data_IF_756937909595
#
_entry.id   IF_756937909595
#
_cell.length_a   1.000
_cell.length_b   1.000
_cell.length_c   1.000
_cell.angle_alpha   90.00
_cell.angle_beta   90.00
_cell.angle_gamma   90.00
#
_symmetry.space_group_name_H-M   'P 1'
#
loop_
_entity.id
_entity.type
_entity.pdbx_description
1 polymer ?
#
# COMPACT_ATOMS: atom_id res chain seq x y z
N UNK A 1 -10.17 4.46 1.30
CA UNK A 1 -9.11 3.29 1.38
C UNK A 1 -9.79 2.53 2.92
N UNK A 2 -10.26 3.44 3.46
CA UNK A 2 -11.16 2.87 4.72
C UNK A 2 -12.04 1.52 4.73
N UNK A 3 -12.94 1.71 3.57
CA UNK A 3 -13.96 0.90 3.08
C UNK A 3 -13.33 -0.69 3.00
N UNK A 4 -12.05 -0.80 2.06
CA UNK A 4 -11.36 -1.92 2.07
C UNK A 4 -10.57 -2.21 2.87
N UNK A 5 -10.35 -1.54 4.31
CA UNK A 5 -9.64 -1.71 5.05
C UNK A 5 -9.32 -3.75 5.98
N UNK A 6 -10.57 -3.91 5.64
CA UNK A 6 -10.85 -5.28 6.34
C UNK A 6 -10.05 -6.35 5.33
N UNK A 7 -10.42 -6.51 3.70
CA UNK A 7 -10.14 -7.14 2.99
C UNK A 7 -8.40 -7.16 2.77
N UNK A 8 -8.15 -5.65 2.95
CA UNK A 8 -6.30 -5.05 2.49
C UNK A 8 -5.93 -5.97 3.95
N UNK A 9 -6.48 -5.89 5.67
CA UNK A 9 -5.70 -6.46 6.59
C UNK A 9 -5.84 -8.07 7.04
N UNK A 10 -7.50 -8.42 6.95
CA UNK A 10 -7.46 -9.46 7.18
C UNK A 10 -7.15 -10.95 6.42
N UNK A 11 -7.61 -10.20 4.97
CA UNK A 11 -7.45 -11.17 4.12
C UNK A 11 -5.96 -11.38 2.99
N UNK A 12 -5.63 -9.58 2.65
CA UNK A 12 -4.47 -10.09 1.80
C UNK A 12 -3.05 -10.18 2.51
N UNK A 13 -3.25 -8.81 3.52
CA UNK A 13 -2.06 -9.53 4.51
C UNK A 13 -1.14 -11.05 5.07
N UNK A 14 -2.87 -11.68 5.31
CA UNK A 14 -3.16 -12.91 5.79
C UNK A 14 -2.46 -13.99 5.28
N UNK A 15 -3.09 -13.93 3.72
CA UNK A 15 -3.15 -14.97 2.98
C UNK A 15 -2.13 -16.04 2.78
N UNK A 16 -1.19 -15.70 2.75
CA UNK A 16 0.16 -16.85 2.41
C UNK A 16 0.60 -16.73 4.07
N UNK A 17 0.80 -16.02 5.11
CA UNK A 17 0.70 -17.35 6.10
C UNK A 17 -0.73 -18.21 6.99
N UNK A 18 -1.68 -17.84 7.02
CA UNK A 18 -2.69 -18.67 6.89
C UNK A 18 -2.94 -19.94 6.34
N UNK A 19 -2.18 -19.72 5.02
CA UNK A 19 -2.22 -20.72 4.66
C UNK A 19 -1.39 -21.96 4.26
N UNK A 20 -0.15 -21.39 5.50
CA UNK A 20 0.97 -22.04 5.50
C UNK A 20 2.19 -21.91 3.52
N UNK A 21 1.56 -20.83 3.14
CA UNK A 21 2.32 -21.18 2.05
C UNK A 21 1.53 -21.34 0.58
N UNK A 22 0.67 -22.05 0.96
CA UNK A 22 -0.39 -22.57 -0.34
C UNK A 22 -1.19 -21.69 -1.06
N UNK A 23 -1.13 -19.98 -0.36
CA UNK A 23 -2.23 -18.99 -1.23
C UNK A 23 -1.21 -17.90 -1.05
N UNK A 24 -0.93 -17.23 -2.20
CA UNK A 24 0.10 -15.77 -1.95
C UNK A 24 -1.00 -14.60 -2.48
N UNK A 25 -0.92 -13.31 -2.12
CA UNK A 25 -1.58 -12.52 -3.00
C UNK A 25 -0.73 -11.35 -3.30
N UNK A 26 -0.46 -11.67 -4.33
CA UNK A 26 0.74 -10.76 -5.66
C UNK A 26 -0.20 -9.41 -6.33
N UNK A 27 -0.48 -8.64 -5.47
CA UNK A 27 -0.98 -7.26 -5.22
C UNK A 27 -0.24 -5.62 -5.04
N UNK A 28 -0.78 -4.62 -5.91
CA UNK A 28 -0.37 -3.91 -5.67
C UNK A 28 -1.34 -2.72 -5.45
N UNK A 29 -1.50 -2.22 -4.14
CA UNK A 29 -2.70 -1.10 -4.10
C UNK A 29 -2.01 0.22 -4.07
N UNK A 30 -2.60 0.72 -4.78
CA UNK A 30 -1.86 2.14 -5.13
C UNK A 30 -2.74 3.19 -4.67
N UNK A 31 -2.57 4.80 -4.17
CA UNK A 31 -3.43 5.23 -3.50
C UNK A 31 -2.54 6.84 -3.32
N UNK A 32 -3.67 7.94 -4.19
CA UNK A 32 -2.55 9.38 -4.03
C UNK A 32 -3.09 9.72 -2.30
N UNK A 33 -1.50 9.73 -1.72
CA UNK A 33 -1.14 10.76 -0.49
C UNK A 33 -1.09 11.76 -0.39
N UNK A 34 -0.58 12.30 0.95
CA UNK A 34 -0.40 13.91 1.30
C UNK A 34 -1.51 15.26 1.26
N UNK A 35 -0.75 15.83 1.97
CA UNK A 35 -1.65 17.47 2.39
C UNK A 35 -0.68 18.53 1.05
N UNK A 36 -0.47 19.80 1.47
CA UNK A 36 -0.18 20.74 0.37
C UNK A 36 -1.03 21.21 -0.88
N UNK A 37 -2.46 20.69 -0.49
CA UNK A 37 -3.12 20.89 -2.18
C UNK A 37 -4.45 21.49 -1.86
N UNK A 38 -4.99 21.83 -0.57
CA UNK A 38 -6.19 22.34 -0.51
C UNK A 38 -7.55 21.34 -0.12
N UNK A 39 -6.72 20.16 -0.37
CA UNK A 39 -7.84 18.72 0.21
C UNK A 39 -8.14 18.74 1.22
N UNK A 40 -8.55 19.74 2.39
CA UNK A 40 -9.29 19.56 3.57
C UNK A 40 -9.33 18.21 4.19
N UNK A 41 -10.40 17.99 4.71
CA UNK A 41 -10.21 16.49 5.91
C UNK A 41 -9.47 15.10 5.09
N UNK A 42 -10.39 15.06 4.03
CA UNK A 42 -10.59 13.47 3.58
C UNK A 42 -9.66 13.38 1.71
N UNK A 43 -9.01 14.59 1.75
CA UNK A 43 -7.84 14.66 0.52
C UNK A 43 -7.10 15.17 0.89
N UNK A 44 -6.48 14.98 1.82
CA UNK A 44 -5.07 15.37 2.08
C UNK A 44 -4.32 14.24 3.30
N UNK A 45 -4.72 12.74 3.78
CA UNK A 45 -4.17 12.27 4.95
C UNK A 45 -3.23 11.23 4.32
N UNK A 46 -2.37 11.37 5.30
CA UNK A 46 -1.26 10.16 5.36
C UNK A 46 -1.59 9.00 6.61
N UNK A 47 -1.84 7.81 6.09
CA UNK A 47 -2.42 6.66 6.42
C UNK A 47 -1.36 5.45 6.54
N UNK A 48 -0.22 5.71 6.36
CA UNK A 48 0.88 4.69 6.23
C UNK A 48 0.94 3.96 7.54
N UNK A 49 0.72 4.68 8.58
CA UNK A 49 0.68 4.01 9.96
C UNK A 49 -0.11 2.72 9.86
N UNK A 50 -1.37 3.22 9.48
CA UNK A 50 -2.50 2.24 9.72
C UNK A 50 -1.78 0.67 9.11
N UNK A 51 -1.33 0.92 7.80
CA UNK A 51 -0.74 -0.24 6.76
C UNK A 51 0.90 -0.91 7.74
N UNK A 52 1.58 0.02 8.03
CA UNK A 52 3.11 -0.08 8.72
C UNK A 52 2.84 -1.12 9.84
N UNK A 53 1.10 -0.77 10.84
CA UNK A 53 1.51 -1.86 12.11
C UNK A 53 1.18 -2.99 11.60
N UNK A 54 0.51 -3.34 10.27
CA UNK A 54 0.09 -4.53 10.09
C UNK A 54 0.93 -5.77 9.20
N UNK A 55 1.32 -6.86 9.75
CA UNK A 55 2.47 -8.16 9.25
C UNK A 55 1.59 -8.58 8.07
N UNK A 56 2.64 -8.58 6.82
CA UNK A 56 2.37 -9.31 5.94
C UNK A 56 2.36 -8.20 4.55
N UNK A 57 1.82 -7.20 5.00
CA UNK A 57 2.56 -5.89 4.10
C UNK A 57 3.82 -5.42 4.08
N UNK A 58 4.07 -4.72 2.74
CA UNK A 58 5.06 -3.86 2.44
C UNK A 58 4.25 -2.74 1.76
N UNK A 59 5.07 -1.75 2.29
CA UNK A 59 4.48 -0.40 2.27
C UNK A 59 5.56 0.69 1.64
N UNK A 60 5.35 2.13 1.13
CA UNK A 60 6.57 2.54 -0.10
C UNK A 60 5.52 3.61 -0.04
N UNK A 61 6.20 4.45 -0.33
CA UNK A 61 6.29 6.43 -0.40
C UNK A 61 7.18 6.60 -1.36
N UNK A 62 7.42 6.72 -2.58
CA UNK A 62 7.90 7.50 -3.44
C UNK A 62 8.40 8.82 -3.27
N UNK A 63 9.21 9.73 -3.53
CA UNK A 63 9.32 11.01 -3.46
C UNK A 63 10.14 11.69 -4.76
N UNK A 64 10.09 10.82 -5.82
CA UNK A 64 10.73 11.77 -6.78
C UNK A 64 10.15 10.63 -8.36
N UNK A 65 10.15 11.45 -9.52
CA UNK A 65 9.78 10.34 -10.83
C UNK A 65 10.46 9.29 -10.83
N UNK A 66 12.09 9.08 -11.05
CA UNK A 66 13.07 8.31 -10.90
C UNK A 66 12.87 6.83 -10.37
N UNK A 67 12.57 7.32 -8.62
CA UNK A 67 11.85 5.96 -7.54
C UNK A 67 10.51 5.84 -7.71
N UNK A 68 9.73 6.61 -8.51
CA UNK A 68 8.16 6.00 -8.34
C UNK A 68 8.63 5.02 -9.81
N UNK A 69 8.77 5.42 -10.49
CA UNK A 69 8.43 3.84 -11.53
C UNK A 69 9.90 3.20 -11.12
N UNK A 70 10.54 2.96 -10.84
CA UNK A 70 11.46 1.43 -9.96
C UNK A 70 10.93 1.24 -9.20
N UNK A 71 10.69 1.99 -8.01
CA UNK A 71 9.66 0.98 -6.92
C UNK A 71 8.68 0.42 -7.46
N UNK A 72 7.53 0.94 -8.70
CA UNK A 72 6.14 0.55 -8.78
C UNK A 72 6.47 -0.31 -9.72
N UNK A 73 7.53 -0.68 -10.11
CA UNK A 73 7.84 -2.11 -10.99
C UNK A 73 8.25 -2.93 -10.30
N UNK A 74 9.28 -2.62 -9.46
CA UNK A 74 9.40 -3.63 -8.08
C UNK A 74 8.38 -4.12 -7.64
N UNK A 75 7.27 -3.72 -7.39
CA UNK A 75 6.18 -3.94 -6.33
C UNK A 75 5.38 -4.62 -7.06
N UNK A 76 5.03 -4.47 -8.46
CA UNK A 76 4.33 -5.22 -9.48
C UNK A 76 5.05 -6.69 -9.63
N UNK A 77 6.32 -6.95 -9.65
CA UNK A 77 7.09 -8.26 -9.47
C UNK A 77 7.08 -8.90 -8.33
N UNK A 78 6.42 -8.24 -7.12
CA UNK A 78 6.76 -8.41 -5.80
C UNK A 78 5.75 -9.47 -5.31
N UNK A 79 6.09 -10.81 -4.83
CA UNK A 79 4.84 -11.50 -4.76
C UNK A 79 4.02 -11.55 -3.38
N UNK A 80 4.75 -10.36 -2.55
CA UNK A 80 3.51 -10.28 -1.44
C UNK A 80 2.73 -9.03 -1.66
N UNK A 81 1.84 -8.78 -0.90
CA UNK A 81 1.15 -7.51 -1.04
C UNK A 81 1.66 -6.07 -0.96
N UNK A 82 1.52 -5.23 -1.27
CA UNK A 82 2.17 -4.12 -1.59
C UNK A 82 1.21 -2.49 -1.29
N UNK A 83 1.51 -1.86 -0.52
CA UNK A 83 0.77 -0.85 -0.64
C UNK A 83 1.60 0.69 -1.11
N UNK A 84 1.39 1.27 -2.15
CA UNK A 84 2.24 2.11 -2.78
C UNK A 84 1.34 3.70 -2.48
N UNK A 85 1.70 4.18 -2.13
CA UNK A 85 1.19 5.80 -1.45
C UNK A 85 1.49 6.84 -2.27
N UNK A 86 1.01 7.33 -3.03
CA UNK A 86 2.21 8.16 -3.74
C UNK A 86 1.59 9.68 -3.43
N UNK A 87 2.72 10.45 -3.21
CA UNK A 87 2.08 12.09 -2.73
C UNK A 87 2.16 12.96 -3.55
N UNK A 88 1.02 13.87 -3.52
CA UNK A 88 0.24 14.28 -4.68
C UNK A 88 0.88 15.62 -5.02
N UNK A 89 1.46 15.77 -4.19
CA UNK A 89 2.09 17.79 -4.29
C UNK A 89 3.68 17.56 -4.89
#
# INVERSE_FOLDING_TARGET
>A
VYPAYDQIVSEAARLRYRSNGDFTCPIVVRMPTGGGIFGGQTHSQSPEALFTHVSGLKVIVPSNPHDAKGLLIAAIEDPDPVIFLEPKR
#
